data_IF_405980039402
#
_entry.id   IF_405980039402
#
_cell.length_a   1.000
_cell.length_b   1.000
_cell.length_c   1.000
_cell.angle_alpha   90.00
_cell.angle_beta   90.00
_cell.angle_gamma   90.00
#
_symmetry.space_group_name_H-M   'P 1'
#
loop_
_entity.id
_entity.type
_entity.pdbx_description
1 polymer ?
#
# COMPACT_ATOMS: atom_id res chain seq x y z
N UNK A 1 -20.30 9.53 -24.16
CA UNK A 1 -19.71 9.74 -23.00
C UNK A 1 -18.88 8.95 -22.31
N UNK A 2 -17.70 8.85 -22.37
CA UNK A 2 -16.96 7.92 -21.77
C UNK A 2 -16.88 7.74 -20.27
N UNK A 3 -17.23 6.30 -20.00
CA UNK A 3 -17.60 5.87 -18.17
C UNK A 3 -16.47 6.63 -17.36
N UNK A 4 -17.07 7.43 -16.65
CA UNK A 4 -16.00 7.64 -15.69
C UNK A 4 -15.92 7.05 -14.80
N UNK A 5 -14.59 5.92 -14.68
CA UNK A 5 -14.44 4.78 -13.40
C UNK A 5 -14.30 5.36 -12.34
N UNK A 6 -14.56 5.06 -11.56
CA UNK A 6 -14.74 5.46 -9.84
C UNK A 6 -13.26 4.72 -9.35
N UNK A 7 -12.87 5.56 -8.52
CA UNK A 7 -10.99 5.52 -8.58
C UNK A 7 -11.07 5.80 -6.24
N UNK A 8 -10.44 5.27 -5.76
CA UNK A 8 -9.88 5.21 -4.60
C UNK A 8 -7.97 4.94 -4.62
N UNK A 9 -7.48 6.09 -3.77
CA UNK A 9 -6.29 6.55 -3.68
C UNK A 9 -5.80 6.23 -2.06
N UNK A 10 -5.28 5.15 -1.99
CA UNK A 10 -4.61 5.00 -0.47
C UNK A 10 -3.32 4.95 -0.59
N UNK A 11 -2.53 5.51 0.88
CA UNK A 11 -1.34 5.25 1.25
C UNK A 11 -1.38 4.11 2.06
N UNK A 12 -0.05 3.27 2.11
CA UNK A 12 0.09 2.06 2.19
C UNK A 12 0.75 1.95 3.99
N UNK A 13 1.89 2.49 4.62
CA UNK A 13 2.11 2.60 5.68
C UNK A 13 1.48 3.32 6.73
N UNK A 14 0.78 2.94 7.70
CA UNK A 14 0.18 3.74 8.74
C UNK A 14 -1.15 3.24 8.08
N UNK A 15 -1.74 3.18 6.90
CA UNK A 15 -3.37 3.05 6.58
C UNK A 15 -3.53 1.48 6.09
N UNK A 16 -2.78 1.01 4.88
CA UNK A 16 -2.94 -0.84 4.47
C UNK A 16 -2.54 -1.29 5.95
N UNK A 17 -0.76 -1.29 6.06
CA UNK A 17 -0.10 -1.93 6.95
C UNK A 17 -0.11 -1.39 8.29
N UNK A 18 0.15 -1.86 8.97
CA UNK A 18 0.92 -1.30 10.89
C UNK A 18 1.80 -0.34 10.22
N UNK A 19 1.94 0.76 10.97
CA UNK A 19 2.98 1.61 10.45
C UNK A 19 4.55 1.12 11.37
N UNK A 20 5.74 1.09 10.09
CA UNK A 20 6.88 0.82 11.04
C UNK A 20 7.85 1.98 10.29
N UNK A 21 8.61 2.84 10.78
CA UNK A 21 9.37 3.93 10.75
C UNK A 21 10.84 2.93 9.71
N UNK A 22 10.51 3.26 8.42
CA UNK A 22 11.02 2.41 7.19
C UNK A 22 11.53 0.97 7.18
N UNK A 23 9.78 0.44 6.95
CA UNK A 23 9.57 -1.09 6.36
C UNK A 23 10.56 -1.11 5.54
N UNK A 24 11.46 -2.13 5.88
CA UNK A 24 12.20 -2.45 4.71
C UNK A 24 12.36 -4.22 4.45
N UNK A 25 12.01 -4.70 5.29
CA UNK A 25 12.06 -6.18 5.87
C UNK A 25 10.51 -6.77 5.21
N UNK A 26 10.04 -7.78 4.75
CA UNK A 26 9.10 -8.52 4.12
C UNK A 26 8.20 -9.08 5.28
N UNK A 27 9.00 -9.69 6.48
CA UNK A 27 8.52 -10.66 7.35
C UNK A 27 7.86 -9.85 8.71
N UNK A 28 8.20 -8.28 8.32
CA UNK A 28 7.62 -7.00 9.25
C UNK A 28 6.38 -6.62 8.65
N UNK A 29 6.04 -6.70 7.80
CA UNK A 29 4.75 -6.52 7.24
C UNK A 29 3.82 -6.82 7.88
N UNK A 30 2.52 -6.22 8.28
CA UNK A 30 1.55 -6.56 9.18
C UNK A 30 0.29 -5.70 8.65
N UNK A 31 -0.58 -6.33 8.11
CA UNK A 31 -1.93 -5.78 7.31
C UNK A 31 -2.72 -5.33 8.74
N UNK A 32 -3.52 -4.32 8.75
CA UNK A 32 -4.74 -4.54 9.62
C UNK A 32 -5.49 -5.62 8.95
N UNK A 33 -6.43 -6.06 10.12
CA UNK A 33 -7.21 -6.63 9.68
C UNK A 33 -8.46 -6.87 8.99
N UNK A 34 -8.64 -5.63 9.25
CA UNK A 34 -10.11 -4.99 7.93
C UNK A 34 -9.97 -4.62 6.52
N UNK A 35 -8.45 -4.40 6.40
CA UNK A 35 -7.93 -4.08 5.10
C UNK A 35 -8.76 -5.09 4.19
N UNK A 36 -8.30 -6.25 4.34
CA UNK A 36 -8.79 -7.06 2.79
C UNK A 36 -10.13 -7.15 2.45
N UNK A 37 -11.31 -6.91 3.59
CA UNK A 37 -12.54 -7.15 3.66
C UNK A 37 -12.98 -5.49 3.07
N UNK A 38 -12.53 -4.23 3.20
CA UNK A 38 -12.44 -3.33 2.93
C UNK A 38 -12.28 -2.90 1.19
N UNK A 39 -11.32 -3.43 0.93
CA UNK A 39 -10.34 -3.15 -0.40
C UNK A 39 -11.58 -3.92 -1.52
N UNK A 40 -11.87 -5.07 -0.56
CA UNK A 40 -12.73 -6.45 -1.35
C UNK A 40 -14.04 -5.63 -1.72
N UNK A 41 -15.21 -4.53 -0.80
CA UNK A 41 -15.97 -4.29 -0.56
C UNK A 41 -16.02 -3.14 -2.10
N UNK A 42 -15.07 -1.64 -1.33
CA UNK A 42 -14.84 -0.95 -2.94
C UNK A 42 -14.53 -1.45 -4.19
N UNK A 43 -13.88 -2.73 -4.31
CA UNK A 43 -13.62 -3.36 -5.59
C UNK A 43 -15.26 -3.76 -6.65
N UNK A 44 -16.05 -4.41 -5.28
CA UNK A 44 -17.23 -4.61 -5.85
C UNK A 44 -18.24 -3.85 -5.97
N UNK A 45 -17.74 -2.32 -5.42
CA UNK A 45 -19.08 -0.78 -5.82
C UNK A 45 -18.33 -0.52 -6.82
N UNK A 46 -17.64 -1.36 -7.56
CA UNK A 46 -17.00 -0.65 -9.11
C UNK A 46 -15.35 0.28 -9.00
N UNK A 47 -15.63 0.43 -7.46
CA UNK A 47 -14.00 1.10 -7.53
C UNK A 47 -12.64 0.53 -8.10
N UNK A 48 -11.85 1.41 -9.21
CA UNK A 48 -10.48 1.13 -9.18
C UNK A 48 -9.63 1.54 -7.78
N UNK A 49 -8.63 0.47 -7.43
CA UNK A 49 -7.66 0.92 -6.21
C UNK A 49 -6.21 0.96 -6.61
N UNK A 50 -5.65 2.21 -5.83
CA UNK A 50 -4.30 2.81 -6.41
C UNK A 50 -3.68 2.89 -4.75
N UNK A 51 -2.69 2.63 -5.07
CA UNK A 51 -1.85 2.82 -3.47
C UNK A 51 -1.01 3.75 -3.69
N UNK A 52 -0.70 4.77 -2.88
CA UNK A 52 0.21 6.19 -3.73
C UNK A 52 0.92 6.48 -2.29
N UNK A 53 2.19 6.07 -2.32
CA UNK A 53 3.20 5.70 -0.77
C UNK A 53 4.17 6.99 -1.35
N UNK A 54 4.88 7.50 -0.13
CA UNK A 54 5.93 8.45 0.11
C UNK A 54 7.01 7.08 1.29
N UNK A 55 8.13 6.54 0.16
CA UNK A 55 9.02 5.48 0.98
C UNK A 55 10.31 6.52 0.89
N UNK A 56 10.43 7.41 1.87
CA UNK A 56 11.50 8.71 1.87
C UNK A 56 12.64 7.91 2.59
N UNK A 57 12.83 6.70 3.02
CA UNK A 57 14.04 6.28 3.18
C UNK A 57 15.01 5.55 2.34
N UNK A 58 14.13 5.24 1.16
CA UNK A 58 15.42 5.06 0.19
C UNK A 58 16.04 6.37 -0.29
N UNK A 59 15.84 7.74 -0.26
CA UNK A 59 16.05 9.08 -0.66
C UNK A 59 17.51 9.32 0.54
N UNK A 60 17.15 8.63 1.29
CA UNK A 60 17.89 8.80 2.94
C UNK A 60 18.86 7.70 2.51
N UNK A 61 19.07 6.52 2.66
CA UNK A 61 19.89 5.65 2.11
C UNK A 61 19.36 4.75 3.49
N UNK A 62 18.67 4.71 4.25
CA UNK A 62 18.04 3.82 4.90
C UNK A 62 17.76 2.48 4.72
N UNK A 63 17.39 1.92 3.52
CA UNK A 63 17.01 0.61 2.75
C UNK A 63 17.08 1.00 1.40
N UNK A 64 17.22 0.05 0.45
CA UNK A 64 17.31 0.19 -1.01
C UNK A 64 15.88 0.13 -1.67
N UNK A 65 15.44 0.05 -3.16
CA UNK A 65 14.80 0.07 -3.73
C UNK A 65 14.01 -1.48 -3.89
N UNK A 66 15.02 -1.79 -3.74
CA UNK A 66 14.86 -3.55 -3.77
C UNK A 66 14.22 -3.94 -2.30
N UNK A 67 15.14 -3.36 -1.55
CA UNK A 67 14.22 -3.78 -0.28
C UNK A 67 12.86 -3.72 0.19
N UNK A 68 12.13 -2.25 -0.37
CA UNK A 68 10.89 -1.73 -1.20
C UNK A 68 10.41 -3.17 -1.64
N UNK A 69 10.43 -3.15 -2.89
CA UNK A 69 9.74 -4.02 -3.59
C UNK A 69 9.89 -5.55 -3.31
N UNK A 70 10.42 -6.32 -2.26
CA UNK A 70 10.53 -7.57 -1.85
C UNK A 70 9.66 -7.46 -0.76
N UNK A 71 9.34 -6.16 0.29
CA UNK A 71 7.63 -6.16 1.33
C UNK A 71 6.78 -6.06 0.48
N UNK A 72 6.96 -5.40 -1.12
CA UNK A 72 5.27 -5.31 -1.76
C UNK A 72 4.95 -6.37 -2.41
N UNK A 73 6.44 -7.33 -2.97
CA UNK A 73 6.08 -8.59 -3.53
C UNK A 73 5.10 -10.07 -2.38
N UNK A 74 5.05 -9.65 -1.01
CA UNK A 74 4.87 -10.79 -0.02
C UNK A 74 3.03 -10.55 0.12
#
# INVERSE_FOLDING_TARGET
MTDLKKAVFLDRDGTLNIEKSYLCDPDHLTLFPEVVPALTQLMQLGYRLFIVTNQSGIGRGYYTLEDMHRVNAR
#
